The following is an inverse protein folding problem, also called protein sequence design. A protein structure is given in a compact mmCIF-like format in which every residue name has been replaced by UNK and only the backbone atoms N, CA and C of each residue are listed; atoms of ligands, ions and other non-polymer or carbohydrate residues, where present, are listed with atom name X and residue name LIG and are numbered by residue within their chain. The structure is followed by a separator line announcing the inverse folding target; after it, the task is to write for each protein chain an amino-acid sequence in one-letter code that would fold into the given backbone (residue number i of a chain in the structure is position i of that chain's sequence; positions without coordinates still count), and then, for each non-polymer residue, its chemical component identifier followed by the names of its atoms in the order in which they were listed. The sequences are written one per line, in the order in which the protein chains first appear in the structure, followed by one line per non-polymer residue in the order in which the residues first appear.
data_IF_273698827612
#
_entry.id   IF_273698827612
#
_cell.length_a   1.000
_cell.length_b   1.000
_cell.length_c   1.000
_cell.angle_alpha   90.00
_cell.angle_beta   90.00
_cell.angle_gamma   90.00
#
_symmetry.space_group_name_H-M   'P 1'
#
loop_
_entity.id
_entity.type
_entity.pdbx_description
1 polymer ?
#
# COMPACT_ATOMS: atom_id res chain seq x y z
N UNK A 1 17.76 10.17 -2.75
CA UNK A 1 17.05 9.70 -2.03
C UNK A 1 15.74 8.31 -1.90
N UNK A 2 15.66 8.07 -2.65
CA UNK A 2 14.64 7.02 -3.15
C UNK A 2 15.44 5.14 -2.42
N UNK A 3 16.84 4.89 -2.90
CA UNK A 3 17.42 3.42 -1.98
C UNK A 3 17.83 4.26 -0.84
N UNK A 4 18.22 5.51 -0.02
CA UNK A 4 18.15 5.50 1.54
C UNK A 4 17.19 5.39 2.15
N UNK A 5 15.98 5.43 1.76
CA UNK A 5 14.62 5.32 2.03
C UNK A 5 14.31 3.60 2.35
N UNK A 6 14.73 2.76 1.97
CA UNK A 6 14.52 1.62 1.37
C UNK A 6 15.55 0.95 2.56
N UNK A 7 16.82 1.51 2.26
CA UNK A 7 17.74 1.03 3.58
C UNK A 7 17.82 0.98 5.10
N UNK A 8 16.98 2.56 5.62
CA UNK A 8 16.30 2.74 6.72
C UNK A 8 15.27 2.27 6.88
N UNK A 9 14.04 1.63 6.32
CA UNK A 9 12.98 0.83 6.06
C UNK A 9 13.32 -0.57 6.63
N UNK A 10 14.31 -1.34 5.85
CA UNK A 10 15.00 -2.51 6.53
C UNK A 10 15.59 -2.18 7.74
N UNK A 11 16.27 -1.30 8.11
CA UNK A 11 16.88 -1.20 9.78
C UNK A 11 15.50 -0.81 10.81
N UNK A 12 14.41 -0.50 10.66
CA UNK A 12 13.02 -0.45 11.14
C UNK A 12 12.29 -1.48 11.42
N UNK A 13 12.81 -2.46 10.53
CA UNK A 13 11.47 -3.94 10.93
C UNK A 13 12.45 -4.50 12.35
N UNK A 14 11.58 -4.98 12.75
CA UNK A 14 12.06 -5.40 14.41
C UNK A 14 11.88 -6.81 14.45
N UNK A 15 11.55 -7.72 12.98
CA UNK A 15 13.03 -8.61 12.54
C UNK A 15 13.70 -8.37 12.55
N UNK A 16 14.60 -7.63 11.78
CA UNK A 16 16.23 -7.28 11.95
C UNK A 16 16.58 -6.87 13.44
N UNK A 17 15.87 -6.53 14.25
CA UNK A 17 16.11 -6.31 15.67
C UNK A 17 16.39 -7.75 16.55
N UNK A 18 15.51 -8.42 16.00
CA UNK A 18 15.69 -9.62 16.85
C UNK A 18 16.40 -10.52 16.01
N UNK A 19 16.98 -10.76 14.94
CA UNK A 19 17.86 -11.31 14.52
C UNK A 19 19.36 -11.17 15.15
N UNK A 20 19.83 -9.46 15.09
CA UNK A 20 20.88 -8.45 15.40
C UNK A 20 20.53 -9.39 17.28
N UNK A 21 20.02 -9.29 17.96
CA UNK A 21 19.83 -9.63 19.25
C UNK A 21 20.25 -10.97 19.38
N UNK A 22 19.57 -12.07 18.54
CA UNK A 22 19.68 -13.50 18.65
C UNK A 22 21.45 -13.55 18.60
N UNK A 23 21.79 -13.02 17.44
CA UNK A 23 23.58 -13.16 17.40
C UNK A 23 24.37 -12.16 18.28
N UNK A 24 23.99 -11.10 18.58
CA UNK A 24 24.91 -10.99 19.75
C UNK A 24 24.82 -11.16 21.34
N UNK A 25 23.24 -12.61 21.49
CA UNK A 25 23.47 -13.03 22.78
C UNK A 25 24.17 -14.54 22.43
N UNK A 26 24.14 -14.93 21.17
CA UNK A 26 25.23 -16.37 20.80
C UNK A 26 26.22 -16.08 21.18
N UNK A 27 26.58 -14.74 20.83
CA UNK A 27 28.61 -14.51 20.65
C UNK A 27 28.92 -14.02 21.96
N UNK A 28 27.99 -13.29 22.97
CA UNK A 28 28.36 -13.02 24.11
C UNK A 28 29.32 -13.31 25.26
N UNK A 29 30.10 -12.64 25.55
CA UNK A 29 31.57 -13.66 26.56
C UNK A 29 31.27 -14.30 28.30
N UNK A 30 29.76 -13.07 28.46
CA UNK A 30 29.68 -13.89 30.10
C UNK A 30 28.14 -13.74 30.10
N UNK A 31 28.22 -14.75 30.77
CA UNK A 31 26.72 -15.08 31.15
C UNK A 31 25.74 -14.26 31.65
N UNK A 32 26.02 -13.30 32.29
CA UNK A 32 25.23 -12.05 32.62
C UNK A 32 24.81 -11.05 31.58
N UNK A 33 25.73 -10.87 30.71
CA UNK A 33 25.25 -10.03 29.20
C UNK A 33 24.58 -11.13 28.55
N UNK A 34 25.01 -12.59 27.72
CA UNK A 34 24.09 -13.59 27.18
C UNK A 34 22.20 -13.60 28.32
N UNK A 35 22.00 -13.65 29.63
CA UNK A 35 20.92 -13.34 29.98
C UNK A 35 20.44 -12.14 29.44
N UNK A 36 21.00 -11.09 29.51
CA UNK A 36 20.47 -9.71 29.60
C UNK A 36 20.23 -9.74 27.65
N UNK A 37 20.80 -10.15 27.16
CA UNK A 37 20.19 -9.64 25.59
C UNK A 37 19.43 -10.78 25.18
N UNK A 38 18.95 -12.15 25.79
CA UNK A 38 18.05 -12.95 26.00
C UNK A 38 17.04 -12.42 26.14
N UNK A 39 16.92 -11.89 27.48
CA UNK A 39 15.69 -11.44 27.95
C UNK A 39 15.27 -10.31 26.83
N UNK A 40 16.62 -9.18 26.16
CA UNK A 40 15.55 -8.21 25.57
C UNK A 40 14.96 -8.41 24.39
N UNK A 41 15.57 -9.81 24.31
CA UNK A 41 15.13 -10.97 22.51
C UNK A 41 14.19 -11.04 22.90
N UNK A 42 13.47 -11.69 23.76
CA UNK A 42 12.51 -11.86 24.32
C UNK A 42 11.52 -10.74 24.17
N UNK A 43 11.25 -9.62 24.85
CA UNK A 43 10.59 -8.97 25.28
C UNK A 43 10.58 -7.93 23.40
N UNK A 44 11.53 -8.18 22.16
CA UNK A 44 11.43 -7.75 21.37
C UNK A 44 10.03 -8.58 21.24
N UNK A 45 10.80 -9.71 20.98
CA UNK A 45 9.58 -10.63 20.09
C UNK A 45 8.19 -10.75 20.54
N UNK A 46 7.64 -11.04 21.57
CA UNK A 46 6.62 -10.56 22.86
C UNK A 46 5.83 -9.67 22.18
N UNK A 47 6.18 -8.20 22.25
CA UNK A 47 5.66 -6.56 21.61
C UNK A 47 5.66 -6.85 20.39
N UNK A 48 6.17 -7.25 19.47
CA UNK A 48 6.50 -6.60 18.02
C UNK A 48 5.36 -7.98 17.35
N UNK A 49 5.57 -9.22 18.08
CA UNK A 49 4.51 -10.01 17.82
C UNK A 49 3.10 -10.43 18.12
N UNK A 50 2.59 -9.18 18.95
CA UNK A 50 1.40 -8.73 19.49
C UNK A 50 0.53 -8.39 18.42
N UNK A 51 -0.68 -9.20 18.36
CA UNK A 51 -1.86 -8.67 16.90
C UNK A 51 -2.40 -7.65 17.46
N UNK A 52 -2.91 -8.17 18.94
CA UNK A 52 -3.87 -6.82 19.49
C UNK A 52 -2.71 -5.15 19.73
N UNK A 53 -1.64 -5.45 19.98
CA UNK A 53 -1.10 -4.34 20.00
C UNK A 53 -0.72 -3.40 18.15
N UNK A 54 -0.63 -4.37 17.94
CA UNK A 54 -0.30 -3.44 16.21
C UNK A 54 -1.74 -3.07 15.95
N UNK A 55 -2.77 -4.04 16.30
CA UNK A 55 -3.99 -3.66 15.09
C UNK A 55 -4.68 -2.53 16.13
N UNK A 56 -4.72 -2.09 17.34
CA UNK A 56 -4.90 -1.27 17.84
C UNK A 56 -4.35 0.41 17.31
N UNK A 57 -2.76 0.25 17.02
CA UNK A 57 -2.21 1.03 16.51
C UNK A 57 -2.27 1.45 15.04
N UNK A 58 -2.53 0.57 14.34
CA UNK A 58 -2.43 0.86 12.88
C UNK A 58 -4.15 1.42 12.67
N UNK A 59 -5.13 0.68 13.53
CA UNK A 59 -6.55 0.72 13.47
C UNK A 59 -6.52 2.69 12.79
N UNK A 60 -6.22 3.44 14.02
CA UNK A 60 -6.70 4.93 13.38
C UNK A 60 -6.60 5.54 11.80
N UNK A 61 -5.40 4.54 11.44
CA UNK A 61 -4.56 4.94 10.04
C UNK A 61 -5.41 4.59 9.31
N UNK A 62 -6.82 3.15 9.47
CA UNK A 62 -7.34 3.33 8.49
C UNK A 62 -8.52 4.17 7.88
N UNK A 63 -8.60 4.21 6.74
CA UNK A 63 -10.30 5.26 6.19
C UNK A 63 -10.86 4.43 6.23
N UNK A 64 -12.02 4.88 6.86
CA UNK A 64 -13.07 3.93 7.08
C UNK A 64 -13.71 3.84 5.91
N UNK A 65 -14.63 2.22 5.85
CA UNK A 65 -15.60 2.52 4.52
C UNK A 65 -16.48 3.53 4.05
N UNK A 66 -16.33 4.07 2.64
CA UNK A 66 -16.45 5.14 2.12
C UNK A 66 -17.23 5.21 0.74
N UNK A 67 -18.75 4.48 0.53
CA UNK A 67 -19.58 3.98 0.46
C UNK A 67 -19.83 5.13 -1.06
N UNK A 68 -20.13 5.00 -2.48
CA UNK A 68 -20.59 5.80 -3.06
C UNK A 68 -21.95 6.33 -3.43
N UNK A 69 -22.12 7.04 -3.21
CA UNK A 69 -24.11 7.46 -3.30
C UNK A 69 -24.38 7.13 -4.49
N UNK A 70 -25.31 6.81 -5.08
CA UNK A 70 -26.06 6.23 -6.48
C UNK A 70 -26.11 7.95 -7.68
N UNK A 71 -25.99 9.00 -7.20
CA UNK A 71 -25.87 9.92 -7.81
C UNK A 71 -24.68 10.55 -8.03
N UNK A 72 -23.35 10.56 -7.23
CA UNK A 72 -22.20 10.22 -7.37
C UNK A 72 -21.50 9.83 -8.12
N UNK A 73 -21.14 11.28 -9.03
CA UNK A 73 -20.23 11.23 -10.60
C UNK A 73 -19.17 12.04 -10.34
N UNK A 74 -18.05 11.44 -11.22
CA UNK A 74 -16.97 11.71 -11.29
C UNK A 74 -15.92 11.51 -12.44
N UNK A 75 -15.56 12.66 -13.29
CA UNK A 75 -14.65 12.55 -14.42
C UNK A 75 -13.85 11.65 -14.92
N UNK A 76 -13.00 11.11 -13.22
CA UNK A 76 -11.41 9.92 -13.59
C UNK A 76 -11.69 9.69 -12.18
N UNK A 77 -11.63 8.34 -12.14
CA UNK A 77 -11.10 7.44 -11.13
C UNK A 77 -9.22 7.07 -11.23
N UNK A 78 -8.82 7.25 -9.99
CA UNK A 78 -7.32 7.35 -10.09
C UNK A 78 -7.45 6.23 -9.33
N UNK A 79 -6.66 5.00 -9.94
CA UNK A 79 -6.13 3.39 -9.02
C UNK A 79 -4.72 3.74 -9.06
N UNK A 80 -4.15 3.60 -7.93
CA UNK A 80 -2.84 3.65 -7.26
C UNK A 80 -2.05 1.70 -7.70
N UNK A 81 -1.30 1.76 -8.02
CA UNK A 81 -0.43 0.69 -8.25
C UNK A 81 -0.56 -0.03 -6.48
N UNK A 82 0.50 -1.15 -6.30
CA UNK A 82 0.62 -1.46 -5.74
C UNK A 82 -0.05 -2.85 -5.24
N UNK A 83 -0.49 -3.58 -6.19
CA UNK A 83 -1.77 -4.58 -6.17
C UNK A 83 -1.74 -5.67 -7.03
N UNK A 84 -0.26 -5.74 -7.23
CA UNK A 84 0.25 -6.45 -8.63
C UNK A 84 1.72 -7.31 -7.97
N UNK A 85 2.12 -8.72 -8.56
CA UNK A 85 3.25 -8.78 -8.59
C UNK A 85 3.72 -9.81 -9.63
N UNK A 86 5.09 -9.89 -10.13
CA UNK A 86 5.44 -10.10 -11.18
C UNK A 86 6.13 -11.42 -10.84
N UNK A 87 6.42 -12.40 -11.33
CA UNK A 87 6.58 -13.55 -11.74
C UNK A 87 7.67 -13.26 -12.18
N UNK A 88 9.19 -13.21 -12.08
CA UNK A 88 10.05 -13.22 -13.38
C UNK A 88 10.84 -14.64 -14.15
N UNK A 89 10.04 -15.99 -13.86
CA UNK A 89 10.28 -17.38 -14.30
C UNK A 89 10.02 -17.11 -15.33
N UNK A 90 8.33 -17.07 -14.82
CA UNK A 90 7.68 -17.47 -16.16
C UNK A 90 7.23 -15.82 -17.01
N UNK A 91 7.77 -14.78 -16.38
CA UNK A 91 7.56 -13.48 -17.05
C UNK A 91 6.11 -12.42 -17.16
N UNK A 92 5.04 -13.69 -15.94
CA UNK A 92 4.07 -12.59 -15.89
C UNK A 92 3.61 -12.02 -14.58
N UNK A 93 2.37 -11.25 -15.08
CA UNK A 93 2.16 -10.26 -13.68
C UNK A 93 0.90 -10.95 -12.79
N UNK A 94 0.62 -11.12 -11.85
CA UNK A 94 -0.28 -11.63 -11.01
C UNK A 94 -0.70 -10.41 -10.28
N UNK A 95 -2.46 -10.57 -9.74
CA UNK A 95 -2.35 -9.81 -8.73
C UNK A 95 -2.69 -10.33 -7.17
N UNK A 96 -2.25 -9.12 -6.58
CA UNK A 96 -1.84 -9.97 -5.23
C UNK A 96 -3.28 -9.71 -4.29
N UNK A 97 -2.98 -9.97 -2.96
CA UNK A 97 -3.40 -9.44 -2.09
C UNK A 97 -4.62 -7.93 -1.74
N UNK A 98 -4.21 -7.28 -2.68
CA UNK A 98 -4.67 -5.33 -3.11
C UNK A 98 -5.09 -5.51 -4.25
N UNK A 99 -5.99 -6.39 -4.87
CA UNK A 99 -6.43 -6.90 -5.82
C UNK A 99 -7.78 -6.53 -6.02
N UNK A 100 -8.44 -5.87 -4.45
CA UNK A 100 -9.53 -5.29 -4.51
C UNK A 100 -9.79 -3.87 -4.95
N UNK A 101 -8.20 -3.26 -5.05
CA UNK A 101 -8.15 -2.09 -5.79
C UNK A 101 -8.81 -1.85 -7.36
N UNK A 102 -8.11 -2.97 -8.14
CA UNK A 102 -8.39 -3.14 -9.39
C UNK A 102 -10.44 -3.91 -9.10
N UNK A 103 -10.79 -4.34 -8.79
CA UNK A 103 -12.08 -4.44 -8.59
C UNK A 103 -13.12 -3.55 -8.30
N UNK A 104 -12.42 -2.80 -7.61
CA UNK A 104 -13.60 -1.63 -7.31
C UNK A 104 -13.64 -0.63 -7.95
N UNK A 105 -12.28 -0.73 -8.76
CA UNK A 105 -12.12 0.38 -9.94
C UNK A 105 -13.27 -0.05 -11.16
N UNK A 106 -13.01 -1.50 -11.28
CA UNK A 106 -13.99 -1.68 -12.90
C UNK A 106 -15.48 -1.60 -12.53
N UNK A 107 -15.67 -1.77 -11.27
CA UNK A 107 -16.88 -1.39 -10.18
C UNK A 107 -17.63 0.05 -10.35
N UNK A 108 -17.02 0.51 -10.52
CA UNK A 108 -16.83 2.09 -9.70
C UNK A 108 -17.45 2.58 -11.30
N UNK A 109 -16.84 1.94 -12.34
CA UNK A 109 -16.45 2.46 -13.91
C UNK A 109 -17.94 1.95 -14.56
N UNK A 110 -18.43 0.84 -14.17
CA UNK A 110 -19.11 0.14 -14.78
C UNK A 110 -20.25 0.41 -14.25
N UNK A 111 -20.96 0.25 -13.04
CA UNK A 111 -21.97 1.93 -12.43
C UNK A 111 -21.16 2.81 -12.85
N UNK A 112 -20.91 3.60 -13.69
CA UNK A 112 -20.82 5.03 -13.95
C UNK A 112 -20.71 5.98 -13.30
N UNK A 113 -19.84 5.49 -12.11
CA UNK A 113 -19.96 6.38 -11.03
C UNK A 113 -18.24 7.21 -11.55
N UNK A 114 -17.38 6.65 -12.65
CA UNK A 114 -16.42 7.65 -13.24
C UNK A 114 -16.58 7.23 -14.61
N UNK A 115 -15.46 7.93 -15.17
CA UNK A 115 -15.70 8.13 -16.83
C UNK A 115 -14.92 7.87 -17.23
N UNK A 116 -13.85 7.73 -16.76
CA UNK A 116 -12.48 7.67 -17.11
C UNK A 116 -11.44 6.93 -15.78
N UNK A 117 -10.43 6.61 -16.36
CA UNK A 117 -9.61 5.70 -15.23
C UNK A 117 -8.39 5.92 -15.48
N UNK A 118 -7.71 6.55 -14.61
CA UNK A 118 -5.59 6.71 -14.48
C UNK A 118 -5.51 5.52 -14.08
N UNK A 119 -4.58 4.59 -14.82
CA UNK A 119 -3.99 3.87 -14.24
C UNK A 119 -2.27 4.23 -13.46
N UNK A 120 -2.66 4.21 -12.29
CA UNK A 120 -0.75 4.47 -11.92
C UNK A 120 -0.26 4.10 -10.80
N UNK A 121 1.48 3.79 -11.92
CA UNK A 121 2.07 2.42 -11.00
C UNK A 121 3.00 2.20 -11.94
N UNK A 122 4.43 2.79 -12.26
CA UNK A 122 5.28 2.32 -12.70
C UNK A 122 5.92 1.18 -12.01
N UNK A 123 7.09 1.11 -12.16
CA UNK A 123 8.13 -0.33 -12.14
C UNK A 123 8.04 -0.90 -10.27
N UNK A 124 7.43 -1.56 -10.02
CA UNK A 124 7.63 -2.19 -8.62
C UNK A 124 8.77 -2.83 -8.36
N UNK A 125 9.71 -2.28 -8.02
CA UNK A 125 10.97 -2.98 -7.29
C UNK A 125 12.55 -1.82 -7.35
N UNK A 126 13.18 -2.57 -6.45
CA UNK A 126 14.69 -1.63 -6.21
C UNK A 126 15.76 -2.50 -7.44
N UNK A 127 15.54 -3.32 -7.73
CA UNK A 127 16.15 -4.27 -8.20
C UNK A 127 15.48 -4.64 -9.52
N UNK A 128 14.21 -4.22 -9.84
CA UNK A 128 13.54 -4.54 -11.37
C UNK A 128 14.36 -4.35 -12.62
N UNK A 129 15.14 -4.91 -12.78
CA UNK A 129 15.43 -4.72 -14.73
C UNK A 129 14.68 -5.65 -15.08
N UNK A 130 13.04 -6.04 -14.87
CA UNK A 130 11.85 -6.31 -15.68
C UNK A 130 11.25 -5.30 -16.44
N UNK A 131 10.91 -5.36 -17.61
CA UNK A 131 9.94 -4.20 -18.62
C UNK A 131 8.73 -4.19 -17.96
N UNK A 132 8.53 -5.01 -16.95
CA UNK A 132 7.04 -4.98 -16.19
C UNK A 132 6.46 -3.59 -15.60
N UNK A 133 5.51 -2.83 -16.21
CA UNK A 133 4.86 -1.73 -15.85
C UNK A 133 3.58 -2.06 -15.23
N UNK A 134 3.47 -2.01 -13.66
CA UNK A 134 2.08 -2.50 -13.31
C UNK A 134 0.78 -1.58 -13.81
N UNK A 135 0.70 -0.65 -14.23
CA UNK A 135 -0.10 0.52 -14.80
C UNK A 135 -0.56 -0.43 -15.76
N UNK A 136 0.43 -1.07 -16.97
CA UNK A 136 0.06 -1.50 -18.04
C UNK A 136 -0.40 -2.51 -18.34
N UNK A 137 -0.23 -3.88 -17.04
CA UNK A 137 -0.69 -4.83 -16.45
C UNK A 137 -2.49 -4.88 -15.94
N UNK A 138 -2.69 -3.59 -15.24
CA UNK A 138 -3.53 -3.22 -15.01
C UNK A 138 -4.51 -2.64 -15.70
N UNK A 139 -4.18 -1.87 -16.80
CA UNK A 139 -4.83 -1.38 -17.85
C UNK A 139 -5.49 -2.55 -18.70
N UNK A 140 -4.31 -3.44 -19.29
CA UNK A 140 -4.62 -4.64 -20.36
C UNK A 140 -6.13 -5.48 -19.52
N UNK A 141 -5.83 -5.62 -18.46
CA UNK A 141 -6.82 -6.33 -17.38
C UNK A 141 -8.15 -5.67 -17.79
N UNK A 142 -8.06 -4.25 -17.62
CA UNK A 142 -9.59 -3.42 -17.48
C UNK A 142 -10.39 -3.83 -18.84
N UNK A 143 -9.15 -3.57 -20.27
CA UNK A 143 -9.52 -3.90 -21.49
C UNK A 143 -10.07 -4.96 -21.23
N UNK A 144 -9.29 -6.24 -20.83
CA UNK A 144 -10.42 -7.58 -21.19
C UNK A 144 -11.44 -7.79 -20.09
N UNK A 145 -11.86 -7.28 -19.13
CA UNK A 145 -13.38 -6.73 -18.73
C UNK A 145 -14.36 -5.77 -19.68
N UNK A 146 -13.71 -5.43 -20.74
CA UNK A 146 -14.83 -4.80 -21.89
C UNK A 146 -14.51 -3.33 -21.47
N UNK A 147 -14.03 -2.48 -20.27
CA UNK A 147 -13.95 -0.95 -20.53
C UNK A 147 -12.58 -0.82 -21.76
N UNK A 148 -13.62 0.20 -22.41
CA UNK A 148 -12.70 0.73 -23.73
C UNK A 148 -11.09 1.49 -23.26
N UNK A 149 -10.61 1.34 -24.55
CA UNK A 149 -9.13 1.38 -24.20
C UNK A 149 -9.03 3.31 -24.01
N UNK A 150 -9.79 3.62 -25.02
CA UNK A 150 -9.80 5.25 -24.76
C UNK A 150 -10.26 6.00 -23.13
N UNK A 151 -10.94 4.89 -22.78
CA UNK A 151 -11.12 5.22 -21.33
C UNK A 151 -10.45 5.25 -20.40
N UNK A 152 -8.93 4.65 -20.70
CA UNK A 152 -8.24 4.18 -19.69
C UNK A 152 -6.73 5.37 -19.91
N UNK A 153 -6.32 6.18 -18.87
CA UNK A 153 -4.97 6.87 -19.17
C UNK A 153 -3.77 6.10 -18.11
N UNK A 154 -2.72 5.52 -18.89
CA UNK A 154 -2.10 4.83 -18.45
C UNK A 154 -0.83 6.28 -17.74
N UNK A 155 -0.35 6.03 -16.41
CA UNK A 155 0.93 6.03 -15.60
C UNK A 155 1.45 5.09 -15.58
N UNK A 156 2.56 4.84 -16.07
CA UNK A 156 3.40 3.82 -15.81
C UNK A 156 5.15 4.25 -15.36
N UNK A 157 5.04 5.48 -15.55
CA UNK A 157 6.60 5.98 -14.85
C UNK A 157 6.95 6.13 -13.43
N UNK A 158 5.96 6.62 -12.42
CA UNK A 158 6.21 6.64 -10.95
C UNK A 158 6.50 5.68 -10.30
N UNK A 159 7.46 5.63 -9.48
CA UNK A 159 8.54 5.22 -8.43
C UNK A 159 7.74 4.99 -7.09
N UNK A 160 7.35 6.11 -6.51
CA UNK A 160 6.74 6.29 -5.54
C UNK A 160 5.04 7.28 -5.74
N UNK A 161 4.32 7.33 -4.11
CA UNK A 161 3.48 7.97 -4.20
C UNK A 161 3.31 9.83 -4.62
N UNK A 162 4.16 10.67 -4.85
CA UNK A 162 4.82 11.85 -4.74
C UNK A 162 4.66 11.61 -6.60
N UNK A 163 5.40 11.19 -7.22
CA UNK A 163 5.19 10.70 -8.63
C UNK A 163 4.24 10.19 -9.30
N UNK A 164 3.64 9.41 -8.27
CA UNK A 164 2.33 8.78 -8.99
C UNK A 164 1.55 10.36 -9.31
N UNK A 165 1.36 11.06 -7.91
CA UNK A 165 0.34 12.17 -8.23
C UNK A 165 0.29 13.36 -9.16
N UNK A 166 2.32 13.54 -9.30
CA UNK A 166 2.65 14.52 -10.24
C UNK A 166 2.13 14.30 -11.39
N UNK A 167 2.71 13.23 -12.12
CA UNK A 167 2.24 12.43 -12.83
C UNK A 167 0.87 11.77 -13.87
N UNK A 168 -0.30 11.60 -12.51
CA UNK A 168 -0.99 12.00 -12.60
C UNK A 168 -1.73 13.51 -12.77
N UNK A 169 -1.21 14.45 -12.78
CA UNK A 169 -1.40 15.55 -12.63
C UNK A 169 -1.27 16.30 -13.90
N UNK A 170 -0.08 15.84 -14.73
CA UNK A 170 0.37 16.27 -15.78
C UNK A 170 -0.81 15.49 -16.82
N UNK A 171 -1.35 14.48 -16.53
CA UNK A 171 -2.28 13.71 -17.36
C UNK A 171 -3.55 14.16 -17.40
N UNK A 172 -3.96 15.01 -16.54
CA UNK A 172 -5.03 15.62 -16.53
C UNK A 172 -5.26 16.94 -16.75
N UNK A 173 -4.09 17.67 -16.75
CA UNK A 173 -4.27 18.91 -17.30
C UNK A 173 -4.35 18.84 -18.74
N UNK A 174 -3.55 17.81 -19.40
CA UNK A 174 -3.30 17.61 -20.77
C UNK A 174 -5.16 17.13 -21.28
N UNK A 175 -5.31 16.41 -20.62
CA UNK A 175 -6.61 15.25 -20.85
C UNK A 175 -8.02 15.56 -20.25
N UNK A 176 -8.16 15.67 -19.12
CA UNK A 176 -9.13 16.17 -18.42
C UNK A 176 -10.10 17.72 -17.91
N UNK A 177 -8.62 18.41 -18.23
CA UNK A 177 -8.87 20.25 -17.94
C UNK A 177 -8.76 20.27 -16.10
N UNK A 178 -9.01 21.52 -15.99
CA UNK A 178 -8.78 22.18 -14.93
C UNK A 178 -10.00 22.05 -13.86
N UNK A 179 -10.96 21.83 -14.00
CA UNK A 179 -12.01 21.03 -12.95
C UNK A 179 -12.52 19.94 -12.85
N UNK A 180 -11.40 19.10 -13.42
CA UNK A 180 -11.40 17.52 -13.21
C UNK A 180 -11.93 16.64 -11.78
N UNK A 181 -13.02 16.09 -11.63
CA UNK A 181 -13.44 15.90 -9.96
C UNK A 181 -12.76 14.31 -10.46
N UNK A 182 -12.04 13.91 -9.43
CA UNK A 182 -10.88 12.97 -9.35
C UNK A 182 -11.38 12.15 -7.99
N UNK A 183 -11.67 10.53 -8.29
CA UNK A 183 -11.63 9.74 -7.35
C UNK A 183 -10.43 9.03 -6.84
N UNK A 184 -9.67 9.07 -6.10
CA UNK A 184 -8.55 7.90 -5.39
C UNK A 184 -8.75 6.98 -4.83
N UNK A 185 -8.11 5.73 -5.76
CA UNK A 185 -8.58 4.35 -5.37
C UNK A 185 -7.06 3.81 -4.81
N UNK A 186 -7.26 3.24 -3.57
CA UNK A 186 -6.10 2.78 -3.30
C UNK A 186 -6.80 2.16 -1.93
N UNK A 187 -5.37 1.56 -1.43
CA UNK A 187 -5.44 0.21 0.20
C UNK A 187 -6.18 2.00 1.70
N UNK A 188 -7.15 1.34 2.00
CA UNK A 188 -7.73 1.47 2.90
C UNK A 188 -6.94 1.84 4.52
N UNK A 189 -5.85 1.27 4.51
CA UNK A 189 -4.11 2.35 5.13
C UNK A 189 -3.67 3.31 4.35
N UNK A 190 -3.43 3.15 2.98
CA UNK A 190 -2.78 4.07 2.68
C UNK A 190 -3.54 5.25 1.82
N UNK A 191 -4.88 5.76 1.83
CA UNK A 191 -5.74 6.59 1.85
C UNK A 191 -5.19 7.92 2.42
N UNK A 192 -4.74 8.11 3.84
CA UNK A 192 -4.63 9.03 4.60
C UNK A 192 -3.21 9.91 4.06
N UNK A 193 -2.17 8.86 3.55
CA UNK A 193 -0.70 9.37 2.54
C UNK A 193 -0.86 9.71 1.43
N UNK A 194 -1.81 9.16 0.75
CA UNK A 194 -2.24 9.26 -0.53
C UNK A 194 -3.08 10.35 -0.90
N UNK A 195 -3.79 10.69 -0.56
CA UNK A 195 -5.00 11.92 -0.25
C UNK A 195 -3.94 13.07 0.45
N UNK A 196 -3.30 13.03 1.28
CA UNK A 196 -2.25 13.92 1.61
C UNK A 196 -1.10 14.74 0.09
N UNK A 197 -0.77 13.66 -0.50
CA UNK A 197 -0.01 13.53 -1.24
C UNK A 197 -0.37 14.60 -2.70
N UNK A 198 -1.61 13.36 -3.05
CA UNK A 198 -2.56 14.00 -4.09
C UNK A 198 -2.94 15.61 -4.08
N UNK A 199 -3.40 15.91 -2.89
CA UNK A 199 -4.06 17.55 -2.78
C UNK A 199 -2.99 18.42 -2.77
N UNK A 200 -1.56 18.39 -2.30
CA UNK A 200 -0.44 18.73 -2.26
C UNK A 200 0.16 18.87 -3.72
N UNK A 201 -0.50 17.81 -4.56
CA UNK A 201 -0.02 18.04 -5.87
C UNK A 201 -0.78 19.17 -6.60
N UNK A 202 -1.80 19.54 -6.20
CA UNK A 202 -3.08 20.44 -6.85
C UNK A 202 -4.12 19.22 -7.56
N UNK A 203 -4.27 18.33 -7.09
CA UNK A 203 -5.75 17.40 -7.27
C UNK A 203 -6.35 17.33 -6.31
N UNK A 204 -7.59 18.02 -6.18
CA UNK A 204 -8.59 17.76 -5.15
C UNK A 204 -9.27 16.16 -5.77
N UNK A 205 -9.06 15.18 -4.32
CA UNK A 205 -9.66 13.77 -4.84
C UNK A 205 -10.45 13.95 -3.56
N UNK A 206 -11.44 12.95 -3.91
CA UNK A 206 -12.50 12.10 -3.33
C UNK A 206 -11.71 11.03 -2.75
N UNK A 207 -11.61 11.00 -1.74
CA UNK A 207 -10.97 9.24 -1.36
C UNK A 207 -11.95 8.47 -1.46
N UNK A 208 -11.73 7.24 -1.88
CA UNK A 208 -12.45 5.47 -2.41
C UNK A 208 -11.81 4.95 -1.88
N UNK A 209 -11.45 4.20 -0.30
CA UNK A 209 -10.84 3.14 0.42
C UNK A 209 -11.30 1.76 -0.41
N UNK A 210 -10.70 0.93 0.08
CA UNK A 210 -10.75 -0.60 -0.55
C UNK A 210 -9.25 -1.04 0.10
N UNK A 211 -9.53 -2.54 -0.25
CA UNK A 211 -8.23 -3.92 0.06
C UNK A 211 -8.22 -3.15 1.39
N UNK A 212 -9.45 -3.51 2.23
CA UNK A 212 -9.03 -3.48 3.89
C UNK A 212 -8.58 -4.87 4.31
N UNK A 213 -7.12 -4.37 4.98
CA UNK A 213 -6.34 -5.58 5.64
C UNK A 213 -6.49 -6.04 6.97
N UNK A 214 -7.81 -4.65 7.81
CA UNK A 214 -8.25 -4.92 9.26
C UNK A 214 -9.42 -4.65 9.48
N UNK A 215 -10.36 -5.40 10.02
CA UNK A 215 -11.56 -4.77 10.40
C UNK A 215 -11.59 -4.34 11.31
N UNK A 216 -12.83 -3.81 12.13
CA UNK A 216 -13.08 -3.51 12.93
C UNK A 216 -12.95 -4.19 14.38
N UNK A 217 -13.33 -5.34 14.02
CA UNK A 217 -13.73 -6.59 15.01
C UNK A 217 -12.12 -7.10 15.45
N UNK A 218 -11.25 -6.75 14.25
CA UNK A 218 -9.65 -6.96 14.67
C UNK A 218 -8.59 -6.11 16.05
N UNK A 219 -9.36 -5.31 16.61
CA UNK A 219 -8.82 -4.08 17.29
C UNK A 219 -9.49 -4.88 18.49
N UNK A 220 -10.46 -5.77 19.10
CA UNK A 220 -11.11 -6.45 20.17
C UNK A 220 -9.97 -7.12 21.15
N UNK A 221 -10.18 -6.71 22.09
CA UNK A 221 -9.02 -7.65 23.08
C UNK A 221 -9.87 -9.18 23.22
N UNK A 222 -8.84 -10.02 22.92
CA UNK A 222 -9.35 -11.43 23.10
C UNK A 222 -8.28 -12.55 23.34
N UNK A 223 -8.13 -13.41 23.99
CA UNK A 223 -6.88 -14.38 24.41
C UNK A 223 -6.37 -14.90 23.01
N UNK A 224 -6.75 -15.44 21.98
CA UNK A 224 -6.52 -15.27 20.54
C UNK A 224 -5.33 -13.70 20.12
N UNK A 225 -5.57 -12.76 20.55
CA UNK A 225 -4.73 -11.42 19.52
C UNK A 225 -4.03 -11.13 20.88
N UNK A 226 -3.92 -11.86 21.86
CA UNK A 226 -2.53 -12.06 22.76
C UNK A 226 -1.31 -13.24 22.30
N UNK A 227 -1.88 -14.35 21.55
CA UNK A 227 -0.87 -15.20 20.69
C UNK A 227 -0.07 -14.06 19.81
N UNK A 228 1.52 -14.59 20.41
CA UNK A 228 2.30 -14.10 19.19
C UNK A 228 2.11 -14.98 17.87
N UNK A 229 2.33 -13.64 16.74
CA UNK A 229 2.16 -13.99 15.59
C UNK A 229 2.87 -13.40 14.47
N UNK A 230 3.73 -13.83 13.38
CA UNK A 230 4.64 -13.40 12.42
C UNK A 230 4.14 -11.99 12.02
N UNK A 231 3.24 -12.64 11.18
CA UNK A 231 2.50 -11.34 10.62
C UNK A 231 2.06 -10.24 11.30
N UNK A 232 1.96 -10.08 12.64
CA UNK A 232 1.82 -9.21 13.10
C UNK A 232 3.28 -8.10 13.27
N UNK A 233 4.09 -9.22 13.35
CA UNK A 233 6.05 -8.50 13.47
C UNK A 233 6.25 -7.70 12.01
N UNK A 234 5.45 -8.38 10.80
CA UNK A 234 6.04 -7.89 9.41
C UNK A 234 4.95 -6.74 9.53
N UNK A 235 4.25 -6.70 9.72
CA UNK A 235 2.65 -5.40 9.86
C UNK A 235 3.02 -4.53 10.13
N UNK A 236 4.61 -4.07 11.27
CA UNK A 236 4.99 -2.92 12.00
C UNK A 236 6.06 -2.31 10.54
N UNK A 237 6.33 -2.78 10.02
CA UNK A 237 7.21 -2.18 8.55
C UNK A 237 6.15 -1.47 7.78
N UNK A 238 4.93 -2.38 7.69
CA UNK A 238 4.09 -1.47 6.52
C UNK A 238 3.78 -0.16 7.42
N UNK A 239 3.52 -0.04 8.55
CA UNK A 239 2.95 0.81 9.40
C UNK A 239 3.95 1.82 9.70
N UNK A 240 5.07 1.05 9.63
CA UNK A 240 6.30 2.61 9.69
C UNK A 240 6.73 3.35 8.48
N UNK A 241 6.42 2.55 7.66
CA UNK A 241 6.43 3.25 6.00
C UNK A 241 4.75 4.44 5.86
N UNK A 242 4.37 3.87 6.67
CA UNK A 242 2.72 4.89 6.07
C UNK A 242 3.44 6.03 7.22
N UNK A 243 3.86 5.65 8.41
CA UNK A 243 4.33 7.38 9.28
C UNK A 243 5.41 8.01 9.16
N UNK A 244 6.53 7.44 8.07
CA UNK A 244 7.60 8.39 8.02
C UNK A 244 7.37 8.65 6.42
N UNK A 245 6.59 8.58 5.54
CA UNK A 245 6.34 8.68 4.55
C UNK A 245 6.07 8.10 3.30
#
# INVERSE_FOLDING_TARGET
MFIIGKILFFFLSPFVWLFILVILTATAKTEKKRKQLAGIALSVLLFFSNPWLINNLQYPFHAPPMPMAANEKYDVGIVLGGMTSYDRVNKAGHFNMSSDRFIQTALLYKKGHIKKIIASGGQNGMFSEDDFMEADFVAKNLMDLGIPAEDIWIENQSKNTIENAGFSKQIIDRKGGIKTKAVLITSAFHIPRAKLTFEQSGIAVRPYPCAFSMLPSATRFSAATMIPASWAMESWGGFFRELIG
#
